data_IF_241579222327
#
_entry.id   IF_241579222327
#
_cell.length_a   1.000
_cell.length_b   1.000
_cell.length_c   1.000
_cell.angle_alpha   90.00
_cell.angle_beta   90.00
_cell.angle_gamma   90.00
#
_symmetry.space_group_name_H-M   'P 1'
#
loop_
_entity.id
_entity.type
_entity.pdbx_description
1 polymer ?
#
# COMPACT_ATOMS: atom_id res chain seq x y z
N UNK A 1 18.76 6.63 -5.67
CA UNK A 1 18.45 7.31 -4.35
C UNK A 1 17.50 6.21 -3.53
N UNK A 2 17.54 5.81 -2.08
CA UNK A 2 16.52 5.45 -1.38
C UNK A 2 15.38 6.40 -1.13
N UNK A 3 14.57 5.98 -1.59
CA UNK A 3 13.14 6.85 -1.47
C UNK A 3 12.37 6.53 -0.25
N UNK A 4 12.10 8.09 0.18
CA UNK A 4 12.14 7.91 1.94
C UNK A 4 10.36 8.36 1.92
N UNK A 5 10.22 8.40 3.47
CA UNK A 5 8.20 8.71 3.62
C UNK A 5 8.73 9.98 4.45
N UNK A 6 8.56 11.14 4.01
CA UNK A 6 8.51 12.69 5.29
C UNK A 6 8.52 12.76 6.50
N UNK A 7 9.15 13.05 7.34
CA UNK A 7 8.93 12.95 8.51
C UNK A 7 7.52 13.39 9.03
N UNK A 8 7.38 15.06 8.47
CA UNK A 8 6.72 15.59 8.55
C UNK A 8 4.95 14.69 8.76
N UNK A 9 5.08 14.00 7.40
CA UNK A 9 3.59 12.87 6.82
C UNK A 9 3.08 11.92 8.10
N UNK A 10 4.52 10.99 8.53
CA UNK A 10 4.68 10.05 9.75
C UNK A 10 3.80 11.09 10.82
N UNK A 11 4.45 12.47 11.20
CA UNK A 11 3.48 13.29 12.20
C UNK A 11 2.28 13.47 12.19
N UNK A 12 1.80 13.51 10.89
CA UNK A 12 0.48 13.87 10.57
C UNK A 12 -0.35 12.65 10.85
N UNK A 13 0.04 11.87 9.97
CA UNK A 13 -0.33 10.32 10.39
C UNK A 13 -0.82 9.33 11.61
N UNK A 14 0.24 9.55 12.29
CA UNK A 14 0.45 9.05 13.95
C UNK A 14 -0.23 10.34 14.82
N UNK A 15 -0.11 11.29 14.82
CA UNK A 15 -0.89 12.36 15.81
C UNK A 15 0.25 12.47 16.41
N UNK A 16 1.44 12.25 16.21
CA UNK A 16 2.85 12.21 16.95
C UNK A 16 3.42 13.83 17.01
N UNK A 17 3.97 14.65 17.20
CA UNK A 17 4.60 15.50 17.35
C UNK A 17 5.74 15.06 17.01
N UNK A 18 6.38 16.13 15.46
CA UNK A 18 7.96 15.51 14.74
C UNK A 18 8.91 15.43 16.00
N UNK A 19 9.40 16.24 16.76
CA UNK A 19 10.29 15.83 17.70
C UNK A 19 10.02 14.59 18.73
N UNK A 20 8.87 13.51 18.40
CA UNK A 20 8.80 12.27 18.99
C UNK A 20 9.35 11.36 18.34
N UNK A 21 9.17 11.62 17.21
CA UNK A 21 9.86 10.63 16.03
C UNK A 21 11.57 10.90 15.43
N UNK A 22 12.02 9.69 15.42
CA UNK A 22 13.28 9.76 14.92
C UNK A 22 13.64 11.20 13.76
N UNK A 23 14.97 10.87 14.13
CA UNK A 23 15.66 12.38 12.94
C UNK A 23 15.51 11.36 11.55
N UNK A 24 15.08 12.34 10.66
CA UNK A 24 15.11 12.27 9.52
C UNK A 24 14.20 11.28 8.47
N UNK A 25 13.60 11.52 7.27
CA UNK A 25 12.52 10.70 6.52
C UNK A 25 12.81 9.06 7.05
N UNK A 26 11.66 8.64 7.09
CA UNK A 26 11.45 7.22 7.44
C UNK A 26 11.79 6.83 5.87
N UNK A 27 13.02 5.73 5.64
CA UNK A 27 13.16 5.02 4.87
C UNK A 27 12.18 3.54 4.10
N UNK A 28 11.89 4.00 2.68
CA UNK A 28 10.44 3.26 2.67
C UNK A 28 10.85 1.63 2.91
N UNK A 29 11.96 1.38 2.76
CA UNK A 29 12.23 -0.63 2.92
C UNK A 29 12.26 -0.60 4.57
N UNK A 30 12.25 0.25 5.59
CA UNK A 30 11.96 0.13 6.76
C UNK A 30 10.76 0.19 6.55
N UNK A 31 9.37 1.31 6.02
CA UNK A 31 8.80 1.28 6.48
C UNK A 31 7.74 -0.40 6.10
N UNK A 32 8.47 -0.99 4.64
CA UNK A 32 7.67 -2.08 4.09
C UNK A 32 7.99 -3.18 5.08
N UNK A 33 8.42 -3.06 6.13
CA UNK A 33 9.26 -4.29 6.73
C UNK A 33 8.27 -4.35 8.19
N UNK A 34 8.08 -2.75 8.37
CA UNK A 34 6.77 -2.41 9.83
C UNK A 34 5.67 -3.08 9.41
N UNK A 35 5.02 -2.67 7.83
CA UNK A 35 4.19 -2.75 7.34
C UNK A 35 3.63 -4.26 7.13
N UNK A 36 4.83 -4.81 6.50
CA UNK A 36 4.60 -6.48 6.48
C UNK A 36 4.63 -6.98 7.78
N UNK A 37 5.04 -6.90 8.90
CA UNK A 37 4.35 -7.31 9.98
C UNK A 37 3.18 -7.23 10.61
N UNK A 38 2.60 -5.78 10.65
CA UNK A 38 1.51 -5.19 10.63
C UNK A 38 0.20 -6.48 10.03
N UNK A 39 0.43 -6.77 8.48
CA UNK A 39 0.18 -7.52 7.47
C UNK A 39 -0.06 -9.14 7.96
N UNK A 40 1.15 -9.61 8.50
CA UNK A 40 1.54 -10.80 8.91
C UNK A 40 0.28 -10.88 10.59
N UNK A 41 0.11 -9.87 11.31
CA UNK A 41 -0.83 -9.87 12.18
C UNK A 41 -2.35 -9.99 11.81
N UNK A 42 -2.68 -8.87 11.02
CA UNK A 42 -4.24 -8.73 10.25
C UNK A 42 -4.47 -10.32 9.68
N UNK A 43 -3.53 -11.12 8.81
CA UNK A 43 -4.04 -12.35 8.35
C UNK A 43 -4.22 -13.78 9.54
N UNK A 44 -3.77 -13.25 10.56
CA UNK A 44 -3.98 -14.17 12.11
C UNK A 44 -4.82 -13.54 12.85
N UNK A 45 -5.84 -12.26 12.18
CA UNK A 45 -6.81 -11.66 13.25
C UNK A 45 -6.38 -11.29 14.60
N UNK A 46 -5.18 -11.11 14.69
CA UNK A 46 -4.20 -10.59 15.65
C UNK A 46 -3.99 -8.62 15.67
N UNK A 47 -4.15 -8.02 14.43
CA UNK A 47 -3.83 -6.51 14.51
C UNK A 47 -4.22 -5.71 15.26
N UNK A 48 -5.36 -5.80 16.11
CA UNK A 48 -6.17 -5.15 17.24
C UNK A 48 -5.09 -4.49 18.41
N UNK A 49 -4.53 -3.53 18.26
CA UNK A 49 -3.51 -3.16 19.45
C UNK A 49 -1.79 -3.35 19.02
N UNK A 50 -1.77 -3.77 17.79
CA UNK A 50 -0.44 -4.49 17.14
C UNK A 50 0.48 -3.21 17.09
N UNK A 51 1.52 -3.37 17.45
CA UNK A 51 2.73 -2.29 17.68
C UNK A 51 2.95 -1.73 16.91
N UNK A 52 2.42 -2.43 15.50
CA UNK A 52 2.86 -2.13 13.63
C UNK A 52 1.63 -1.21 13.40
N UNK A 53 0.63 -0.63 13.82
CA UNK A 53 -0.83 -0.71 13.54
C UNK A 53 -1.27 1.27 13.00
N UNK A 54 0.51 1.97 13.75
CA UNK A 54 0.74 3.04 13.46
C UNK A 54 0.93 3.37 12.04
N UNK A 55 1.83 1.85 10.92
CA UNK A 55 2.31 1.84 9.74
C UNK A 55 0.75 1.64 8.84
N UNK A 56 -0.87 1.63 9.24
CA UNK A 56 -1.69 1.89 8.39
C UNK A 56 -2.11 3.07 8.29
N UNK A 57 -1.93 3.41 9.57
CA UNK A 57 -2.24 5.31 9.56
C UNK A 57 -1.67 5.84 8.46
N UNK A 58 -0.04 5.52 8.12
CA UNK A 58 0.33 6.35 7.54
C UNK A 58 0.53 5.77 6.13
N UNK A 59 -0.13 4.67 5.79
CA UNK A 59 -0.54 4.27 4.06
C UNK A 59 -1.78 4.91 3.97
N UNK A 60 -2.92 5.20 4.99
CA UNK A 60 -3.98 6.25 4.38
C UNK A 60 -3.46 7.51 4.70
N UNK A 61 -2.59 7.71 4.83
CA UNK A 61 -1.93 9.47 4.82
C UNK A 61 -1.87 9.09 3.58
N UNK A 62 -0.62 8.29 3.53
CA UNK A 62 -0.15 8.64 1.83
C UNK A 62 -0.84 8.47 0.61
N UNK A 63 -1.73 7.49 0.72
CA UNK A 63 -2.93 7.48 -0.17
C UNK A 63 -3.48 8.52 -0.44
N UNK A 64 -3.72 9.32 0.46
CA UNK A 64 -4.56 10.96 0.60
C UNK A 64 -3.77 11.68 -0.35
N UNK A 65 -2.33 11.63 0.12
CA UNK A 65 -1.36 12.83 -0.09
C UNK A 65 -0.68 12.52 -0.93
N UNK A 66 0.00 11.61 -1.54
CA UNK A 66 1.00 11.04 -2.45
C UNK A 66 0.63 9.72 -2.95
N UNK A 67 -0.50 9.87 -3.73
CA UNK A 67 -1.03 8.13 -4.24
C UNK A 67 0.82 7.39 -5.26
N UNK A 68 1.55 8.51 -5.58
CA UNK A 68 2.46 7.80 -6.33
C UNK A 68 3.53 7.17 -5.42
N UNK A 69 3.42 7.99 -3.98
CA UNK A 69 4.50 7.49 -3.21
C UNK A 69 3.78 6.15 -2.44
N UNK A 70 2.68 6.07 -2.11
CA UNK A 70 1.69 5.20 -1.77
C UNK A 70 2.07 4.01 -2.82
N UNK A 71 1.83 4.26 -4.19
CA UNK A 71 1.83 2.64 -4.91
C UNK A 71 3.71 2.44 -4.75
N UNK A 72 4.37 3.12 -4.72
CA UNK A 72 5.62 2.75 -4.07
C UNK A 72 5.94 2.12 -2.97
N UNK A 73 5.26 2.11 -2.01
CA UNK A 73 4.95 1.80 -0.62
C UNK A 73 4.40 0.20 -0.37
N UNK A 74 3.24 0.15 -1.80
CA UNK A 74 2.88 -1.27 -1.74
C UNK A 74 3.86 -1.77 -2.49
N UNK A 75 3.94 -1.80 -3.57
CA UNK A 75 5.46 -2.18 -4.11
C UNK A 75 6.32 -2.71 -3.41
N UNK A 76 7.04 -2.01 -2.38
CA UNK A 76 7.57 -2.16 -1.66
C UNK A 76 7.58 -3.70 -0.20
N UNK A 77 6.46 -3.29 -0.21
CA UNK A 77 5.88 -4.19 1.40
C UNK A 77 5.20 -5.78 -0.18
N UNK A 78 4.82 -5.72 -0.89
CA UNK A 78 5.03 -6.75 -1.98
C UNK A 78 6.33 -7.39 -2.42
N UNK A 79 7.56 -6.84 -2.39
CA UNK A 79 8.56 -7.66 -2.19
C UNK A 79 9.02 -8.10 -1.26
N UNK A 80 8.89 -7.53 0.30
CA UNK A 80 8.51 -8.57 1.16
C UNK A 80 7.63 -9.07 1.47
N UNK A 81 6.44 -9.79 1.03
CA UNK A 81 5.40 -10.59 0.97
C UNK A 81 5.70 -11.78 1.31
N UNK A 82 5.61 -12.74 2.22
CA UNK A 82 6.24 -14.30 2.18
C UNK A 82 5.52 -15.09 1.68
N UNK A 83 4.04 -14.60 1.81
CA UNK A 83 2.87 -15.97 1.42
C UNK A 83 1.67 -15.30 0.56
N UNK A 84 0.84 -16.34 0.32
CA UNK A 84 -0.52 -15.67 -0.46
C UNK A 84 -1.53 -14.58 0.49
N UNK A 85 -1.43 -15.11 1.68
CA UNK A 85 -2.36 -14.44 3.12
C UNK A 85 -1.96 -13.13 3.06
N UNK A 86 -0.77 -12.44 2.84
CA UNK A 86 -0.02 -11.44 3.11
C UNK A 86 -0.22 -10.51 2.03
N UNK A 87 -0.18 -11.19 0.74
CA UNK A 87 -0.81 -10.98 -0.48
C UNK A 87 -1.90 -10.15 -0.51
N UNK A 88 -2.59 -10.99 -0.26
CA UNK A 88 -4.21 -10.78 -0.07
C UNK A 88 -4.54 -10.07 0.95
N UNK A 89 -4.28 -10.31 1.77
CA UNK A 89 -4.13 -8.83 3.07
C UNK A 89 -4.02 -7.63 2.05
N UNK A 90 -3.05 -7.33 2.27
CA UNK A 90 -2.69 -5.74 1.34
C UNK A 90 -3.57 -5.48 0.16
N UNK A 91 -3.83 -6.46 -0.74
CA UNK A 91 -4.84 -6.62 -2.22
C UNK A 91 -6.14 -5.83 -1.75
N UNK A 92 -6.92 -7.05 -0.31
CA UNK A 92 -8.08 -6.18 0.17
C UNK A 92 -7.72 -4.92 1.17
N UNK A 93 -7.11 -4.23 1.30
CA UNK A 93 -6.88 -3.37 2.02
C UNK A 93 -6.09 -2.03 1.39
N UNK A 94 -4.90 -1.91 1.70
CA UNK A 94 -3.81 -0.51 0.95
C UNK A 94 -3.85 -0.28 -0.45
N UNK A 95 -4.27 -1.93 -1.98
CA UNK A 95 -4.56 -1.49 -2.86
C UNK A 95 -5.58 -1.10 -3.71
N UNK A 96 -6.78 -1.80 -2.49
CA UNK A 96 -8.29 -1.59 -3.00
C UNK A 96 -8.45 0.00 -2.54
N UNK A 97 -7.91 0.05 -1.97
CA UNK A 97 -7.88 1.95 -1.28
C UNK A 97 -7.41 2.89 -2.53
N UNK A 98 -6.08 2.48 -2.64
CA UNK A 98 -5.27 3.10 -3.65
C UNK A 98 -6.13 3.30 -4.95
N UNK A 99 -6.65 2.35 -5.06
CA UNK A 99 -7.45 1.82 -6.48
C UNK A 99 -8.82 2.84 -6.58
N UNK A 100 -9.49 2.75 -5.69
CA UNK A 100 -10.43 3.50 -5.06
C UNK A 100 -10.32 5.11 -4.86
N UNK A 101 -9.00 5.51 -4.48
CA UNK A 101 -9.17 6.90 -4.51
C UNK A 101 -8.77 7.52 -5.44
N UNK A 102 -7.55 6.73 -5.64
CA UNK A 102 -6.87 7.13 -7.09
C UNK A 102 -6.30 6.54 -7.94
N UNK A 103 -7.04 5.71 -8.24
CA UNK A 103 -6.72 4.57 -9.26
C UNK A 103 -5.87 5.32 -10.85
N UNK A 104 -6.64 6.70 -11.04
CA UNK A 104 -6.12 7.05 -12.57
C UNK A 104 -4.71 7.94 -12.32
N UNK A 105 -4.85 8.59 -11.37
CA UNK A 105 -3.50 9.07 -11.00
C UNK A 105 -2.41 8.08 -11.12
N UNK A 106 -2.70 6.57 -10.74
CA UNK A 106 -1.59 5.61 -10.41
C UNK A 106 -1.10 4.35 -11.53
N UNK A 107 -2.63 4.45 -12.03
CA UNK A 107 -2.82 3.16 -13.71
C UNK A 107 -1.39 3.36 -14.52
N UNK A 108 -1.07 4.33 -14.79
CA UNK A 108 0.18 4.32 -16.06
C UNK A 108 1.51 3.95 -15.18
N UNK A 109 1.85 4.02 -13.75
CA UNK A 109 2.94 3.89 -13.27
C UNK A 109 2.57 2.33 -12.72
N UNK A 110 1.35 1.32 -12.65
CA UNK A 110 1.01 0.14 -12.74
C UNK A 110 1.52 -0.58 -13.75
N UNK A 111 0.93 -0.12 -14.86
CA UNK A 111 1.31 -0.36 -16.35
C UNK A 111 2.54 -0.92 -16.61
N UNK A 112 3.43 0.39 -16.51
CA UNK A 112 5.13 0.60 -16.34
C UNK A 112 5.46 -0.62 -15.68
N UNK A 113 5.04 -0.95 -14.64
CA UNK A 113 6.12 -1.90 -13.36
C UNK A 113 5.22 -3.17 -12.84
N UNK A 114 3.90 -3.59 -13.15
CA UNK A 114 3.54 -4.49 -12.92
C UNK A 114 4.36 -5.88 -12.70
N UNK A 115 5.26 -6.23 -11.56
CA UNK A 115 5.96 -7.36 -11.51
C UNK A 115 4.35 -8.84 -10.71
N UNK A 116 5.29 -10.06 -11.01
CA UNK A 116 3.95 -10.84 -11.08
C UNK A 116 3.80 -10.76 -9.47
N UNK A 117 4.22 -10.08 -8.43
CA UNK A 117 2.91 -10.13 -6.85
C UNK A 117 2.53 -9.18 -7.42
N UNK A 118 3.05 -7.87 -8.22
CA UNK A 118 1.66 -6.82 -8.35
C UNK A 118 0.16 -7.31 -8.83
N UNK A 119 0.72 -8.51 -10.26
CA UNK A 119 -0.34 -8.68 -10.84
C UNK A 119 -1.02 -9.83 -9.97
N UNK A 120 -0.59 -10.58 -9.23
CA UNK A 120 -1.62 -11.28 -8.34
C UNK A 120 -2.40 -10.28 -7.40
N UNK A 121 -1.59 -9.60 -6.59
CA UNK A 121 -2.29 -8.97 -6.04
C UNK A 121 -3.13 -8.16 -7.01
N UNK A 122 -3.40 -7.27 -7.85
CA UNK A 122 -4.13 -6.80 -8.59
C UNK A 122 -5.51 -8.04 -9.02
N UNK A 123 -5.28 -9.08 -8.97
CA UNK A 123 -6.10 -9.99 -9.22
C UNK A 123 -7.46 -10.48 -8.16
N UNK A 124 -6.85 -10.17 -7.05
CA UNK A 124 -7.63 -10.21 -5.70
C UNK A 124 -7.94 -9.06 -5.08
N UNK A 125 -8.17 -7.66 -6.05
CA UNK A 125 -9.08 -6.65 -5.83
C UNK A 125 -10.86 -7.61 -5.55
N UNK A 126 -11.53 -6.77 -4.80
CA UNK A 126 -13.14 -7.21 -5.42
C UNK A 126 -13.78 -6.16 -4.65
N UNK A 127 -13.61 -5.33 -5.53
CA UNK A 127 -13.89 -3.56 -6.18
C UNK A 127 -14.70 -4.24 -6.61
N UNK A 128 -16.60 -3.82 -5.76
CA UNK A 128 -17.80 -3.60 -6.70
C UNK A 128 -18.12 -2.99 -8.02
N UNK A 129 -19.03 -3.56 -8.74
CA UNK A 129 -18.56 -2.80 -10.26
C UNK A 129 -19.28 -1.63 -9.85
N UNK A 130 -20.10 -0.90 -9.50
CA UNK A 130 -20.79 0.20 -9.05
C UNK A 130 -19.92 1.11 -8.31
N UNK A 131 -18.91 0.90 -8.33
CA UNK A 131 -17.41 1.59 -7.41
C UNK A 131 -16.44 1.98 -8.68
N UNK A 132 -16.09 0.92 -9.29
CA UNK A 132 -14.61 0.97 -10.53
C UNK A 132 -15.41 2.27 -11.20
N UNK A 133 -14.12 2.83 -11.23
CA UNK A 133 -14.02 4.14 -12.17
C UNK A 133 -14.12 2.80 -13.54
N UNK A 134 -14.59 3.39 -14.73
CA UNK A 134 -15.00 2.32 -15.84
C UNK A 134 -13.82 2.81 -16.99
N UNK A 135 -12.58 3.93 -16.84
CA UNK A 135 -11.39 4.42 -17.42
C UNK A 135 -10.50 3.29 -16.89
N UNK A 136 -10.04 3.40 -15.52
CA UNK A 136 -9.35 2.56 -14.83
C UNK A 136 -9.41 1.04 -14.96
N UNK A 137 -10.75 0.66 -14.46
CA UNK A 137 -11.35 -0.97 -13.83
C UNK A 137 -10.78 -1.97 -15.31
N UNK A 138 -10.47 -1.47 -16.46
CA UNK A 138 -10.62 -2.37 -17.85
C UNK A 138 -8.87 -2.58 -18.03
N UNK A 139 -8.03 -1.41 -17.32
CA UNK A 139 -6.45 -1.62 -17.82
C UNK A 139 -6.06 -2.67 -16.44
N UNK A 140 -6.64 -2.55 -15.32
CA UNK A 140 -6.42 -3.26 -13.81
C UNK A 140 -6.81 -4.74 -14.37
N UNK A 141 -7.79 -5.09 -14.84
CA UNK A 141 -7.95 -6.58 -15.01
C UNK A 141 -7.17 -6.99 -15.83
N UNK A 142 -7.03 -5.94 -17.10
CA UNK A 142 -5.89 -6.32 -18.24
C UNK A 142 -4.78 -6.88 -17.98
N UNK A 143 -3.98 -6.16 -16.49
CA UNK A 143 -2.47 -6.12 -15.73
C UNK A 143 -2.92 -7.47 -14.96
N UNK A 144 -4.19 -7.58 -14.39
CA UNK A 144 -4.44 -9.37 -13.67
C UNK A 144 -4.34 -10.18 -14.30
N UNK A 145 -4.77 -10.22 -15.47
CA UNK A 145 -4.44 -11.23 -16.34
C UNK A 145 -3.38 -11.55 -17.02
N UNK A 146 -2.62 -10.93 -17.23
CA UNK A 146 -1.16 -10.98 -17.79
C UNK A 146 0.05 -11.95 -16.91
N UNK A 147 -0.65 -13.38 -16.70
CA UNK A 147 0.35 -13.77 -16.24
C UNK A 147 1.35 -14.62 -17.36
#
# INVERSE_FOLDING_TARGET
MTRTIPRALVSEATGMPEAALPEGDLPLPRYAEHYGAFLAALAQEEAEGHPEQWTDAVMGQLIASDPALALAAIRAILAGARDEAEVAALAGGALEELVLADGAAVIDDLEAGADPAMRAALALLDIPPHERDPAVWPRIAALASAT
#
